data_IF_272589483911
#
_entry.id   IF_272589483911
#
_cell.length_a   1.000
_cell.length_b   1.000
_cell.length_c   1.000
_cell.angle_alpha   90.00
_cell.angle_beta   90.00
_cell.angle_gamma   90.00
#
_symmetry.space_group_name_H-M   'P 1'
#
loop_
_entity.id
_entity.type
_entity.pdbx_description
1 polymer ?
#
# COMPACT_ATOMS: atom_id res chain seq x y z
N UNK A 1 36.15 9.18 -11.15
CA UNK A 1 34.76 9.32 -11.50
C UNK A 1 34.08 9.78 -10.28
N UNK A 2 33.29 10.87 -10.48
CA UNK A 2 32.36 11.80 -9.29
C UNK A 2 31.05 10.64 -9.27
N UNK A 3 30.70 10.90 -8.01
CA UNK A 3 29.24 10.53 -7.44
C UNK A 3 28.03 11.26 -7.65
N UNK A 4 27.64 10.72 -7.93
CA UNK A 4 25.96 11.95 -7.91
C UNK A 4 24.96 11.26 -8.13
N UNK A 5 24.17 11.80 -6.78
CA UNK A 5 22.67 11.13 -6.40
C UNK A 5 21.78 12.74 -7.07
N UNK A 6 20.55 11.80 -6.99
CA UNK A 6 19.66 12.45 -7.28
C UNK A 6 19.04 13.82 -6.03
N UNK A 7 19.27 15.13 -6.67
CA UNK A 7 18.93 16.34 -5.79
C UNK A 7 17.62 16.26 -5.28
N UNK A 8 15.93 15.87 -5.61
CA UNK A 8 15.08 15.88 -4.99
C UNK A 8 14.79 15.07 -3.70
N UNK A 9 16.34 14.09 -3.34
CA UNK A 9 16.25 13.10 -2.55
C UNK A 9 16.55 13.82 -1.25
N UNK A 10 17.75 14.78 -1.55
CA UNK A 10 18.05 15.64 -0.30
C UNK A 10 17.15 16.54 0.19
N UNK A 11 15.76 17.09 -0.57
CA UNK A 11 14.89 17.82 -0.55
C UNK A 11 13.57 17.09 0.03
N UNK A 12 13.72 15.67 -0.27
CA UNK A 12 12.60 15.01 0.29
C UNK A 12 12.16 14.61 1.40
N UNK A 13 10.86 14.51 2.19
CA UNK A 13 10.66 13.67 3.28
C UNK A 13 9.57 12.07 3.02
N UNK A 14 10.15 10.78 3.38
CA UNK A 14 9.73 10.13 2.81
C UNK A 14 8.57 9.77 3.92
N UNK A 15 7.78 9.22 3.36
CA UNK A 15 6.16 8.67 4.11
C UNK A 15 6.39 7.07 3.82
N UNK A 16 6.34 6.30 4.59
CA UNK A 16 6.69 4.82 3.90
C UNK A 16 5.51 3.88 4.22
N UNK A 17 4.69 3.82 3.03
CA UNK A 17 3.80 2.95 3.29
C UNK A 17 3.41 1.57 3.30
N UNK A 18 2.35 0.90 4.23
CA UNK A 18 1.91 -0.50 3.96
C UNK A 18 0.55 -0.73 2.71
N UNK A 19 0.34 -1.11 1.61
CA UNK A 19 0.03 -0.50 1.14
C UNK A 19 -1.47 -1.21 0.90
N UNK A 20 -1.56 -2.41 1.80
CA UNK A 20 -2.93 -3.47 1.71
C UNK A 20 -3.67 -2.74 3.40
N UNK A 21 -2.94 -1.99 3.67
CA UNK A 21 -3.34 -1.60 4.74
C UNK A 21 -3.24 0.16 5.13
N UNK A 22 -3.53 0.61 4.26
CA UNK A 22 -3.24 2.00 4.19
C UNK A 22 -4.99 2.76 3.58
N UNK A 23 -5.21 2.32 2.78
CA UNK A 23 -6.65 2.64 2.32
C UNK A 23 -7.71 2.02 1.57
N UNK A 24 -8.74 1.64 1.46
CA UNK A 24 -9.50 1.11 0.58
C UNK A 24 -10.47 2.29 0.00
N UNK A 25 -10.42 2.21 -1.86
CA UNK A 25 -11.20 2.95 -2.50
C UNK A 25 -12.45 3.03 -2.14
N UNK A 26 -13.38 3.77 -2.16
CA UNK A 26 -14.78 3.82 -2.24
C UNK A 26 -15.91 3.39 -2.98
N UNK A 27 -15.35 3.33 -4.35
CA UNK A 27 -15.91 2.73 -5.82
C UNK A 27 -15.40 1.52 -6.03
N UNK A 28 -16.46 0.77 -6.62
CA UNK A 28 -15.73 -0.55 -6.99
C UNK A 28 -15.30 -0.70 -7.85
N UNK A 29 -14.25 -1.13 -7.92
CA UNK A 29 -12.86 -0.99 -9.21
C UNK A 29 -13.14 -2.28 -9.53
N UNK A 30 -13.77 -2.64 -10.67
CA UNK A 30 -13.49 -4.10 -11.14
C UNK A 30 -12.27 -4.34 -11.12
N UNK A 31 -11.25 -4.91 -10.26
CA UNK A 31 -10.42 -5.39 -10.09
C UNK A 31 -9.92 -7.05 -9.56
N UNK A 32 -9.25 -7.95 -10.75
CA UNK A 32 -9.48 -9.06 -10.50
C UNK A 32 -8.77 -9.74 -9.30
N UNK A 33 -8.09 -8.93 -8.35
CA UNK A 33 -8.46 -8.57 -6.78
C UNK A 33 -9.47 -9.53 -6.15
N UNK A 34 -10.56 -9.15 -6.52
CA UNK A 34 -11.67 -9.69 -5.77
C UNK A 34 -11.65 -11.02 -5.66
N UNK A 35 -11.38 -11.99 -6.14
CA UNK A 35 -11.46 -13.49 -6.02
C UNK A 35 -10.84 -14.38 -4.92
N UNK A 36 -9.88 -13.16 -4.40
CA UNK A 36 -9.18 -14.36 -2.91
C UNK A 36 -9.70 -13.15 -1.50
N UNK A 37 -10.45 -13.95 -0.16
CA UNK A 37 -11.45 -13.61 0.63
C UNK A 37 -10.57 -12.68 1.60
N UNK A 38 -10.94 -11.46 1.93
CA UNK A 38 -10.52 -10.44 2.05
C UNK A 38 -10.96 -10.31 3.48
N UNK A 39 -9.82 -9.93 4.51
CA UNK A 39 -10.25 -9.58 5.89
C UNK A 39 -11.23 -8.51 5.53
N UNK A 40 -12.20 -8.31 7.30
CA UNK A 40 -12.00 -6.63 7.59
C UNK A 40 -12.08 -5.98 7.51
N UNK A 41 -11.57 -4.80 7.43
CA UNK A 41 -10.99 -3.63 7.24
C UNK A 41 -10.37 -3.22 8.86
N UNK A 42 -11.38 -3.64 9.91
CA UNK A 42 -11.19 -3.71 11.44
C UNK A 42 -10.80 -4.87 12.11
N UNK A 43 -11.08 -5.94 11.37
CA UNK A 43 -10.34 -6.66 12.17
C UNK A 43 -8.99 -7.12 12.62
N UNK A 44 -8.38 -7.57 13.54
CA UNK A 44 -6.84 -7.67 13.67
C UNK A 44 -6.24 -8.13 12.53
N UNK A 45 -4.72 -7.61 12.28
CA UNK A 45 -3.56 -8.07 11.15
C UNK A 45 -3.78 -9.22 11.73
N UNK A 46 -3.73 -10.30 10.28
CA UNK A 46 -3.29 -11.93 10.58
C UNK A 46 -1.91 -11.68 9.76
N UNK A 47 -1.02 -13.26 9.74
CA UNK A 47 0.27 -13.11 9.12
C UNK A 47 -0.13 -13.51 7.29
N UNK A 48 -1.02 -14.20 7.11
CA UNK A 48 -1.48 -14.34 5.56
C UNK A 48 -2.56 -13.57 5.60
N UNK A 49 -3.23 -12.90 6.16
CA UNK A 49 -4.47 -12.15 6.08
C UNK A 49 -4.80 -10.81 5.17
N UNK A 50 -5.04 -10.47 3.88
CA UNK A 50 -5.61 -9.50 2.73
C UNK A 50 -6.52 -8.21 3.46
N UNK A 51 -6.11 -7.29 3.71
CA UNK A 51 -7.42 -6.44 4.24
C UNK A 51 -7.31 -5.20 2.53
N UNK A 52 -7.29 -5.59 1.56
CA UNK A 52 -7.09 -5.22 0.19
C UNK A 52 -7.33 -3.59 -0.27
N UNK A 53 -6.10 -2.75 0.65
CA UNK A 53 -5.93 -1.79 0.35
C UNK A 53 -5.30 -1.97 -0.88
N UNK A 54 -5.80 -0.36 -1.84
CA UNK A 54 -5.63 -0.79 -3.17
C UNK A 54 -6.13 1.49 -3.79
#
# INVERSE_FOLDING_TARGET
MQIQTPDWVKHAVFYQIFPDRFAKSQQPRSRIAHQIPLEPWDAPPTLQGYKGGD
#
